data_IF_116346450437
#
_entry.id   IF_116346450437
#
_cell.length_a   1.000
_cell.length_b   1.000
_cell.length_c   1.000
_cell.angle_alpha   90.00
_cell.angle_beta   90.00
_cell.angle_gamma   90.00
#
_symmetry.space_group_name_H-M   'P 1'
#
loop_
_entity.id
_entity.type
_entity.pdbx_description
1 polymer ?
#
# COMPACT_ATOMS: atom_id res chain seq x y z
N UNK A 1 -15.83 -17.11 -2.67
CA UNK A 1 -15.89 -15.62 -3.54
C UNK A 1 -14.67 -15.12 -3.12
N UNK A 2 -13.81 -14.38 -3.94
CA UNK A 2 -12.73 -13.92 -2.92
C UNK A 2 -13.62 -12.61 -2.22
N UNK A 3 -12.93 -12.42 -0.86
CA UNK A 3 -13.37 -11.42 -0.13
C UNK A 3 -12.69 -10.05 -0.68
N UNK A 4 -13.67 -9.23 -1.46
CA UNK A 4 -12.63 -7.71 -2.05
C UNK A 4 -12.28 -7.23 -1.06
N UNK A 5 -11.02 -7.28 -1.19
CA UNK A 5 -10.17 -6.46 -0.19
C UNK A 5 -10.62 -5.20 -0.32
N UNK A 6 -11.48 -4.61 0.03
CA UNK A 6 -12.05 -2.91 0.03
C UNK A 6 -10.79 -2.03 0.43
N UNK A 7 -9.80 -1.91 -0.39
CA UNK A 7 -8.70 -0.66 0.30
C UNK A 7 -9.83 0.65 0.96
N UNK A 8 -9.99 0.88 2.36
CA UNK A 8 -10.18 1.73 3.15
C UNK A 8 -8.76 2.82 3.69
N UNK A 9 -9.46 4.25 3.47
CA UNK A 9 -8.61 5.15 3.97
C UNK A 9 -7.00 5.06 2.96
N UNK A 10 -8.13 5.14 2.00
CA UNK A 10 -6.21 5.79 0.43
C UNK A 10 -6.33 6.70 1.11
N UNK A 11 -4.12 6.82 0.78
CA UNK A 11 -3.49 7.90 1.16
C UNK A 11 -2.94 7.95 -0.09
N UNK A 12 -2.11 9.26 -0.82
CA UNK A 12 -1.58 9.07 -1.73
C UNK A 12 0.05 9.75 -1.06
N UNK A 13 1.28 9.05 -1.22
CA UNK A 13 2.32 9.63 -1.15
C UNK A 13 3.31 9.87 -2.15
N UNK A 14 3.51 10.87 -2.71
CA UNK A 14 4.02 10.85 -4.04
C UNK A 14 3.26 10.12 -5.11
N UNK A 15 4.34 8.99 -5.97
CA UNK A 15 3.95 8.09 -6.80
C UNK A 15 3.47 6.83 -6.32
N UNK A 16 3.58 6.85 -4.82
CA UNK A 16 3.12 5.63 -3.80
C UNK A 16 1.57 5.75 -3.38
N UNK A 17 0.49 4.67 -3.32
CA UNK A 17 -0.93 4.69 -2.80
C UNK A 17 -0.77 3.96 -1.38
N UNK A 18 -0.72 4.11 -0.53
CA UNK A 18 -1.21 3.35 0.92
C UNK A 18 -2.62 2.83 1.10
N UNK A 19 -2.99 1.82 0.97
CA UNK A 19 -4.64 1.17 1.25
C UNK A 19 -4.54 0.84 2.27
N UNK A 20 -5.34 0.41 2.98
CA UNK A 20 -5.94 -0.33 4.54
C UNK A 20 -6.53 -1.32 4.40
N UNK A 21 -6.25 -2.29 4.24
CA UNK A 21 -7.49 -3.69 4.07
C UNK A 21 -7.71 -4.17 4.75
N UNK A 22 -8.71 -5.09 5.02
CA UNK A 22 -8.61 -6.37 6.37
C UNK A 22 -7.92 -7.77 5.42
N UNK A 23 -7.03 -8.77 6.04
CA UNK A 23 -7.37 -9.91 5.36
C UNK A 23 -8.79 -10.73 5.79
N UNK A 24 -8.56 -12.06 5.58
CA UNK A 24 -9.86 -12.95 5.16
C UNK A 24 -10.07 -13.20 6.75
N UNK A 25 -8.82 -12.86 8.06
CA UNK A 25 -8.96 -13.51 9.31
C UNK A 25 -9.44 -11.92 10.03
N UNK A 26 -9.61 -10.94 9.52
CA UNK A 26 -10.23 -9.54 10.04
C UNK A 26 -9.29 -8.59 10.42
N UNK A 27 -8.08 -8.94 9.79
CA UNK A 27 -6.54 -8.56 10.53
C UNK A 27 -6.16 -7.31 9.53
N UNK A 28 -6.26 -5.46 10.16
CA UNK A 28 -5.61 -5.11 9.70
C UNK A 28 -4.81 -4.52 9.06
N UNK A 29 -4.49 -5.14 7.25
CA UNK A 29 -3.07 -4.59 6.77
C UNK A 29 -3.22 -3.82 5.86
N UNK A 30 -1.86 -2.80 5.81
CA UNK A 30 -1.49 -1.67 5.07
C UNK A 30 -0.74 -1.96 4.19
N UNK A 31 -1.22 -1.78 2.73
CA UNK A 31 -0.71 -2.30 1.17
C UNK A 31 0.34 -0.76 0.96
N UNK A 32 1.49 -0.74 1.00
CA UNK A 32 2.13 0.25 0.34
C UNK A 32 1.83 -0.10 -1.28
N UNK A 33 1.51 0.82 -2.45
CA UNK A 33 2.07 -0.03 -3.92
C UNK A 33 2.02 1.59 -4.92
N UNK A 34 3.46 1.42 -5.21
CA UNK A 34 3.63 2.49 -6.40
C UNK A 34 2.84 2.85 -7.67
N UNK A 35 2.31 3.73 -8.08
CA UNK A 35 1.21 3.84 -9.05
C UNK A 35 2.60 3.98 -10.45
N UNK A 36 3.86 4.16 -10.04
CA UNK A 36 4.43 4.47 -11.47
C UNK A 36 4.29 3.03 -12.22
N UNK A 37 4.33 3.20 -13.83
CA UNK A 37 3.91 2.10 -14.49
C UNK A 37 5.44 1.16 -14.56
N UNK A 38 5.36 0.16 -14.40
CA UNK A 38 7.24 -1.05 -14.11
C UNK A 38 7.66 -0.49 -13.48
N UNK A 39 7.24 0.22 -12.37
CA UNK A 39 8.20 0.35 -11.03
C UNK A 39 7.80 -1.18 -10.10
N UNK A 40 6.56 -1.69 -9.88
CA UNK A 40 6.67 -2.89 -9.19
C UNK A 40 6.74 -3.02 -7.67
N UNK A 41 6.63 -2.04 -7.26
CA UNK A 41 7.10 -2.05 -5.91
C UNK A 41 5.38 -1.84 -5.54
N UNK A 42 5.08 -3.03 -4.53
CA UNK A 42 4.21 -3.34 -3.56
C UNK A 42 4.28 -3.95 -2.07
N UNK A 43 4.28 -3.51 -1.45
CA UNK A 43 4.82 -4.28 0.18
C UNK A 43 3.41 -3.90 0.94
N UNK A 44 2.85 -5.37 2.08
CA UNK A 44 2.23 -4.97 3.12
C UNK A 44 2.63 -5.21 4.37
N UNK A 45 2.09 -4.22 5.19
CA UNK A 45 2.31 -4.18 6.76
C UNK A 45 1.18 -4.72 7.76
N UNK A 46 1.50 -4.22 9.09
CA UNK A 46 0.88 -4.51 9.67
C UNK A 46 0.51 -3.04 10.81
N UNK A 47 1.07 -2.36 10.06
CA UNK A 47 1.00 -0.87 10.57
C UNK A 47 0.98 0.26 9.41
N UNK A 48 -0.11 0.83 9.80
CA UNK A 48 -0.23 2.29 8.84
C UNK A 48 1.15 2.98 8.60
N UNK A 49 1.76 3.06 9.84
CA UNK A 49 2.79 4.22 10.02
C UNK A 49 4.34 3.28 9.23
N UNK A 50 4.06 2.16 9.29
CA UNK A 50 5.35 1.29 8.35
C UNK A 50 5.17 1.85 6.73
N UNK A 51 4.22 1.40 6.65
CA UNK A 51 3.01 1.88 5.02
C UNK A 51 3.72 3.12 4.89
N UNK A 52 3.22 4.10 5.15
CA UNK A 52 3.59 5.67 4.93
C UNK A 52 4.85 5.57 5.21
N UNK A 53 5.38 5.22 6.57
CA UNK A 53 7.34 5.43 6.02
C UNK A 53 7.93 4.64 4.86
N UNK A 54 7.44 3.32 4.23
CA UNK A 54 7.70 2.98 3.05
C UNK A 54 7.64 3.81 1.83
N UNK A 55 6.45 4.66 1.64
CA UNK A 55 6.20 5.08 0.79
C UNK A 55 6.58 6.50 0.57
N UNK A 56 7.04 6.87 1.74
CA UNK A 56 7.95 8.23 1.98
C UNK A 56 9.36 7.76 1.79
N UNK A 57 9.69 6.86 2.07
CA UNK A 57 10.98 6.25 1.54
C UNK A 57 11.33 6.17 0.10
N UNK A 58 10.48 5.85 -0.46
CA UNK A 58 10.24 4.98 -1.68
C UNK A 58 11.08 5.92 -2.99
N UNK A 59 11.79 5.78 -3.88
CA UNK A 59 12.44 6.50 -4.94
C UNK A 59 12.58 5.55 -5.86
N UNK A 60 11.13 5.47 -6.42
CA UNK A 60 11.06 5.14 -7.86
C UNK A 60 11.69 5.37 -8.79
N UNK A 61 12.49 4.61 -9.59
CA UNK A 61 13.37 4.50 -10.82
C UNK A 61 12.97 4.49 -11.80
N UNK A 62 11.76 4.64 -12.04
CA UNK A 62 10.89 4.69 -13.49
C UNK A 62 10.61 6.73 -13.40
N UNK A 63 10.94 7.51 -13.36
CA UNK A 63 11.08 8.37 -13.23
C UNK A 63 11.07 9.38 -14.20
#
# INVERSE_FOLDING_TARGET
>A
MPARHRFRRVVRLGPVQVGTAYDSRGREKHTAACTAPRCGFCADYDSRAAAELAARTHRCPVR
#
